data_IF_222837171327
#
_entry.id   IF_222837171327
#
_cell.length_a   1.000
_cell.length_b   1.000
_cell.length_c   1.000
_cell.angle_alpha   90.00
_cell.angle_beta   90.00
_cell.angle_gamma   90.00
#
_symmetry.space_group_name_H-M   'P 1'
#
loop_
_entity.id
_entity.type
_entity.pdbx_description
1 polymer ?
#
# COMPACT_ATOMS: atom_id res chain seq x y z
N UNK A 1 21.79 -10.37 53.01
CA UNK A 1 20.55 -9.47 52.89
C UNK A 1 20.35 -8.74 51.31
N UNK A 2 18.92 -9.37 51.08
CA UNK A 2 18.26 -9.01 49.20
C UNK A 2 17.32 -7.87 49.60
N UNK A 3 17.56 -6.44 49.66
CA UNK A 3 16.43 -5.22 49.09
C UNK A 3 15.09 -6.01 48.72
N UNK A 4 14.27 -5.60 49.17
CA UNK A 4 12.56 -5.49 48.48
C UNK A 4 12.85 -5.05 46.99
N UNK A 5 12.24 -5.23 46.03
CA UNK A 5 12.03 -4.21 45.51
C UNK A 5 9.86 -4.22 45.43
N UNK A 6 9.62 -2.47 45.55
CA UNK A 6 8.41 -2.25 45.75
C UNK A 6 8.05 -2.60 43.96
N UNK A 7 6.40 -3.50 44.20
CA UNK A 7 5.92 -3.53 43.45
C UNK A 7 5.01 -1.92 42.65
N UNK A 8 5.09 -1.92 41.38
CA UNK A 8 4.47 -0.29 41.09
C UNK A 8 3.16 -0.94 40.69
N UNK A 9 2.24 -0.26 40.80
CA UNK A 9 0.86 -0.75 40.59
C UNK A 9 0.64 -0.06 39.77
N UNK A 10 -0.11 -0.41 38.33
CA UNK A 10 -0.70 0.09 37.16
C UNK A 10 -2.23 0.43 37.47
N UNK A 11 -2.72 1.84 37.15
CA UNK A 11 -3.66 1.89 36.93
C UNK A 11 -4.77 1.44 36.06
N UNK A 12 -5.91 0.36 36.30
CA UNK A 12 -6.65 0.34 35.60
C UNK A 12 -7.54 1.08 34.63
N UNK A 13 -7.74 1.38 33.34
CA UNK A 13 -7.96 1.97 32.52
C UNK A 13 -9.99 1.63 32.48
N UNK A 14 -10.69 2.44 32.54
CA UNK A 14 -12.27 2.44 32.91
C UNK A 14 -12.32 1.86 31.57
N UNK A 15 -13.53 1.49 30.97
CA UNK A 15 -14.54 0.48 30.38
C UNK A 15 -14.81 2.26 29.31
N UNK A 16 -14.68 2.28 28.15
CA UNK A 16 -15.50 3.32 27.04
C UNK A 16 -16.68 2.73 26.79
N UNK A 17 -17.99 2.25 27.29
CA UNK A 17 -19.18 2.26 26.63
C UNK A 17 -19.36 2.74 25.12
N UNK A 18 -19.53 2.03 24.21
CA UNK A 18 -20.10 2.24 22.68
C UNK A 18 -21.69 2.60 22.94
N UNK A 19 -21.94 3.56 22.39
CA UNK A 19 -23.00 4.14 22.47
C UNK A 19 -23.71 3.96 20.92
N UNK A 20 -24.47 2.47 21.12
CA UNK A 20 -24.97 2.56 19.73
C UNK A 20 -26.53 3.36 19.03
N UNK A 21 -26.68 4.68 18.90
CA UNK A 21 -27.58 5.51 18.36
C UNK A 21 -27.33 5.29 16.95
N UNK A 22 -28.42 4.56 16.61
CA UNK A 22 -29.29 4.42 15.03
C UNK A 22 -30.14 5.41 15.62
N UNK A 23 -30.14 6.67 14.79
CA UNK A 23 -31.29 7.31 14.49
C UNK A 23 -31.86 7.04 13.01
N UNK A 24 -33.59 6.50 13.54
CA UNK A 24 -33.90 5.97 12.21
C UNK A 24 -34.61 7.15 11.92
N UNK A 25 -34.89 7.22 10.46
CA UNK A 25 -35.55 8.78 9.38
C UNK A 25 -36.97 7.87 9.35
N UNK A 26 -37.81 9.50 9.86
CA UNK A 26 -39.12 8.82 9.35
C UNK A 26 -39.76 9.18 8.26
N UNK A 27 -40.70 8.13 7.69
CA UNK A 27 -40.79 7.77 6.60
C UNK A 27 -42.89 8.03 6.68
N UNK A 28 -42.80 9.71 5.85
CA UNK A 28 -43.96 10.45 6.12
C UNK A 28 -45.38 9.22 5.44
N UNK A 29 -46.40 9.35 5.86
CA UNK A 29 -47.39 8.81 4.73
C UNK A 29 -48.09 9.44 4.11
N UNK A 30 -48.65 9.07 3.13
CA UNK A 30 -49.61 9.54 1.72
C UNK A 30 -50.80 10.46 2.86
N UNK A 31 -51.09 11.80 2.50
CA UNK A 31 -52.74 12.87 2.76
C UNK A 31 -53.09 12.76 1.07
N UNK A 32 -53.81 11.28 1.20
CA UNK A 32 -54.99 12.09 0.06
C UNK A 32 -55.83 13.39 0.58
N UNK A 33 -55.69 14.37 -0.42
CA UNK A 33 -56.77 15.63 -0.21
C UNK A 33 -57.16 16.02 -1.47
N UNK A 34 -58.54 15.37 -1.99
CA UNK A 34 -59.58 15.70 -3.27
C UNK A 34 -59.65 16.77 -3.12
N UNK A 35 -59.74 17.83 -3.92
CA UNK A 35 -60.76 18.85 -4.40
C UNK A 35 -60.42 19.34 -5.25
N UNK A 36 -62.11 19.05 -5.84
CA UNK A 36 -62.65 19.33 -6.98
C UNK A 36 -62.83 21.26 -7.30
N UNK A 37 -62.45 21.54 -8.76
CA UNK A 37 -62.95 22.75 -8.82
C UNK A 37 -62.39 23.59 -9.98
N UNK A 38 -62.32 24.26 -10.71
CA UNK A 38 -62.54 25.26 -11.55
C UNK A 38 -61.56 25.07 -13.08
N UNK A 39 -62.15 24.60 -14.18
CA UNK A 39 -61.28 24.90 -15.32
C UNK A 39 -60.90 26.31 -15.56
N UNK A 40 -59.37 26.64 -15.61
CA UNK A 40 -59.16 27.99 -16.15
C UNK A 40 -58.26 27.20 -17.24
N UNK A 41 -58.18 27.83 -18.46
CA UNK A 41 -57.65 27.86 -19.73
C UNK A 41 -55.90 28.17 -19.31
N UNK A 42 -55.43 26.91 -20.14
CA UNK A 42 -53.82 27.17 -19.55
C UNK A 42 -53.27 28.44 -20.95
N UNK A 43 -52.59 29.13 -20.11
CA UNK A 43 -51.78 30.12 -20.86
C UNK A 43 -50.43 29.46 -20.64
N UNK A 44 -50.62 29.66 -22.01
CA UNK A 44 -49.13 29.08 -23.14
C UNK A 44 -47.93 29.63 -22.26
N UNK A 45 -47.62 28.52 -21.29
CA UNK A 45 -45.50 29.06 -20.47
C UNK A 45 -44.83 29.32 -21.49
N UNK A 46 -44.07 30.13 -21.85
CA UNK A 46 -42.60 29.99 -23.17
C UNK A 46 -41.77 28.97 -22.72
N UNK A 47 -41.62 27.95 -23.80
CA UNK A 47 -40.63 27.29 -23.23
C UNK A 47 -39.18 27.49 -22.65
N UNK A 48 -38.64 26.94 -21.48
CA UNK A 48 -37.60 27.06 -21.14
C UNK A 48 -36.65 27.07 -22.46
N UNK A 49 -35.91 28.49 -22.73
CA UNK A 49 -34.92 28.63 -23.60
C UNK A 49 -33.65 27.65 -23.32
N UNK A 50 -33.06 26.31 -23.41
CA UNK A 50 -32.00 25.49 -23.67
C UNK A 50 -31.37 26.24 -23.21
N UNK A 51 -30.33 25.85 -22.01
CA UNK A 51 -29.33 26.44 -21.83
C UNK A 51 -28.17 26.30 -22.82
N UNK A 52 -27.65 27.36 -23.40
CA UNK A 52 -26.51 27.12 -24.69
C UNK A 52 -25.19 26.79 -24.19
N UNK A 53 -24.60 25.75 -24.02
CA UNK A 53 -23.45 24.99 -23.30
C UNK A 53 -22.42 26.22 -23.59
N UNK A 54 -22.35 26.76 -21.86
CA UNK A 54 -21.58 27.82 -21.80
C UNK A 54 -19.93 26.97 -22.28
N UNK A 55 -19.52 27.21 -23.26
CA UNK A 55 -18.05 26.82 -23.83
C UNK A 55 -17.32 27.98 -22.87
N UNK A 56 -16.79 26.95 -21.61
CA UNK A 56 -15.40 27.26 -21.16
C UNK A 56 -13.62 27.19 -21.88
N UNK A 57 -13.09 27.51 -21.95
CA UNK A 57 -11.97 27.34 -23.01
C UNK A 57 -11.33 26.31 -22.26
N UNK A 58 -11.29 25.13 -23.10
CA UNK A 58 -10.60 23.81 -22.44
C UNK A 58 -9.13 24.18 -21.94
N UNK A 59 -9.52 23.33 -20.42
CA UNK A 59 -8.45 23.62 -19.53
C UNK A 59 -7.09 22.60 -20.54
N UNK A 60 -5.96 23.06 -19.41
CA UNK A 60 -4.92 22.94 -20.41
C UNK A 60 -4.30 21.30 -20.22
N UNK A 61 -5.33 20.45 -19.64
CA UNK A 61 -4.83 19.12 -20.03
C UNK A 61 -5.98 18.32 -20.92
N UNK A 62 -6.85 19.49 -21.72
CA UNK A 62 -7.96 19.00 -22.62
C UNK A 62 -6.80 19.61 -23.76
N UNK A 63 -6.14 20.41 -23.91
CA UNK A 63 -5.28 21.44 -24.84
C UNK A 63 -3.81 20.19 -25.48
N UNK A 64 -3.76 19.79 -23.99
CA UNK A 64 -2.58 18.66 -24.36
C UNK A 64 -3.05 17.19 -24.52
N UNK A 65 -3.86 16.85 -24.53
CA UNK A 65 -4.53 15.84 -24.54
C UNK A 65 -5.05 15.50 -26.28
N UNK A 66 -5.13 17.26 -26.72
CA UNK A 66 -5.23 17.13 -28.54
C UNK A 66 -3.98 17.56 -29.11
N UNK A 67 -2.84 17.72 -28.86
CA UNK A 67 -1.75 17.76 -29.38
C UNK A 67 -1.24 16.68 -29.34
N UNK A 68 -1.39 15.62 -28.23
CA UNK A 68 -1.17 14.07 -27.96
C UNK A 68 -1.41 13.41 -29.59
N UNK A 69 -2.62 13.66 -29.36
CA UNK A 69 -3.54 12.88 -30.32
C UNK A 69 -3.35 12.77 -31.85
N UNK A 70 -2.11 14.31 -32.26
CA UNK A 70 -2.24 14.74 -33.18
C UNK A 70 -0.63 13.83 -33.64
N UNK A 71 0.08 13.82 -32.81
CA UNK A 71 1.51 12.86 -32.92
C UNK A 71 1.35 11.28 -33.07
N UNK A 72 2.73 10.91 -34.03
CA UNK A 72 2.85 9.69 -34.49
C UNK A 72 3.13 8.83 -33.19
N UNK A 73 2.52 7.58 -33.29
CA UNK A 73 2.89 6.62 -32.31
C UNK A 73 4.70 6.68 -31.81
N UNK A 74 5.32 6.65 -32.55
CA UNK A 74 7.10 6.75 -32.30
C UNK A 74 7.16 7.53 -31.57
N UNK A 75 6.69 8.95 -32.04
CA UNK A 75 7.32 10.28 -30.71
C UNK A 75 6.84 10.36 -29.63
N UNK A 76 5.29 9.54 -29.38
CA UNK A 76 4.85 9.19 -28.06
C UNK A 76 5.25 8.11 -27.39
N UNK A 77 5.70 7.43 -27.96
CA UNK A 77 7.09 6.44 -27.64
C UNK A 77 8.31 7.15 -27.06
N UNK A 78 8.72 7.90 -27.46
CA UNK A 78 10.42 8.34 -27.27
C UNK A 78 10.04 9.03 -26.17
N UNK A 79 8.84 10.04 -26.55
CA UNK A 79 8.96 10.85 -25.24
C UNK A 79 8.52 10.23 -24.22
N UNK A 80 7.44 8.86 -23.59
CA UNK A 80 6.86 8.05 -22.90
C UNK A 80 8.29 7.70 -22.01
N UNK A 81 9.40 7.26 -23.18
CA UNK A 81 10.81 6.40 -22.47
C UNK A 81 11.62 7.31 -22.15
N UNK A 82 12.05 8.66 -22.73
CA UNK A 82 12.70 9.73 -22.03
C UNK A 82 12.32 10.23 -20.62
N UNK A 83 10.48 10.14 -20.56
CA UNK A 83 10.37 10.45 -19.57
C UNK A 83 10.61 9.83 -18.41
N UNK A 84 10.53 8.46 -18.69
CA UNK A 84 11.11 6.99 -17.44
C UNK A 84 12.41 6.80 -17.47
N UNK A 85 13.12 7.33 -18.40
CA UNK A 85 14.46 7.52 -18.06
C UNK A 85 14.49 8.80 -16.64
N UNK A 86 14.38 9.84 -17.35
CA UNK A 86 14.65 10.99 -16.30
C UNK A 86 14.05 10.30 -14.64
N UNK A 87 12.71 9.97 -14.93
CA UNK A 87 11.86 9.83 -13.80
C UNK A 87 11.15 8.21 -13.64
N UNK A 88 11.74 7.81 -12.77
CA UNK A 88 11.58 5.96 -11.99
C UNK A 88 10.58 6.05 -11.48
N UNK A 89 9.49 6.88 -10.79
CA UNK A 89 7.81 6.65 -10.59
C UNK A 89 7.14 6.38 -12.10
N UNK A 90 7.62 7.41 -13.36
CA UNK A 90 7.09 7.19 -14.33
C UNK A 90 7.35 5.75 -14.93
N UNK A 91 8.34 5.39 -14.83
CA UNK A 91 8.78 4.13 -14.96
C UNK A 91 8.22 2.86 -14.83
N UNK A 92 7.88 3.48 -13.26
CA UNK A 92 6.97 2.22 -12.55
C UNK A 92 6.01 2.01 -13.00
N UNK A 93 5.63 3.19 -12.76
CA UNK A 93 3.84 3.44 -13.66
C UNK A 93 3.31 2.46 -14.89
N UNK A 94 4.58 3.25 -16.09
CA UNK A 94 4.16 2.45 -17.04
C UNK A 94 4.61 0.91 -17.20
N UNK A 95 5.54 0.48 -16.41
CA UNK A 95 5.95 -0.72 -16.47
C UNK A 95 4.65 -1.34 -16.09
N UNK A 96 3.99 -1.18 -15.05
CA UNK A 96 2.98 -1.81 -14.28
C UNK A 96 1.57 -1.67 -15.01
N UNK A 97 1.87 -0.34 -15.84
CA UNK A 97 0.47 -0.34 -16.75
C UNK A 97 0.68 -1.20 -17.73
N UNK A 98 1.03 -1.77 -18.30
CA UNK A 98 1.51 -2.10 -19.47
C UNK A 98 1.98 -3.90 -19.58
N UNK A 99 1.72 -4.52 -18.19
CA UNK A 99 2.17 -5.33 -17.44
C UNK A 99 3.49 -6.14 -18.51
N UNK A 100 4.89 -5.05 -18.74
CA UNK A 100 5.52 -5.91 -19.49
C UNK A 100 5.92 -7.19 -18.86
N UNK A 101 6.11 -8.18 -19.11
CA UNK A 101 7.01 -9.28 -18.96
C UNK A 101 7.98 -9.40 -18.63
N UNK A 102 8.18 -9.79 -17.40
CA UNK A 102 9.66 -9.58 -16.99
C UNK A 102 10.14 -11.15 -16.63
N UNK A 103 11.36 -11.18 -17.17
CA UNK A 103 11.71 -12.39 -16.85
C UNK A 103 11.55 -12.82 -15.10
N UNK A 104 12.33 -13.85 -14.88
CA UNK A 104 12.29 -14.13 -13.17
C UNK A 104 13.60 -13.62 -12.80
N UNK A 105 14.66 -13.11 -13.36
CA UNK A 105 15.97 -12.26 -13.00
C UNK A 105 15.36 -10.70 -13.17
N UNK A 106 15.12 -10.67 -14.14
CA UNK A 106 14.62 -8.81 -14.13
C UNK A 106 13.62 -8.44 -13.23
N UNK A 107 12.76 -9.70 -12.54
CA UNK A 107 11.76 -9.25 -11.37
C UNK A 107 12.68 -9.45 -10.55
N UNK A 108 13.68 -10.27 -10.09
CA UNK A 108 14.36 -10.01 -9.18
C UNK A 108 15.27 -8.76 -9.24
N UNK A 109 16.00 -8.24 -10.52
CA UNK A 109 16.64 -7.03 -10.01
C UNK A 109 16.19 -6.35 -9.64
N UNK A 110 14.55 -5.90 -10.02
CA UNK A 110 13.94 -5.00 -10.22
C UNK A 110 13.35 -4.55 -8.89
N UNK A 111 13.23 -5.62 -8.34
CA UNK A 111 13.03 -5.83 -6.76
C UNK A 111 13.88 -5.45 -5.66
N UNK A 112 15.15 -5.79 -6.23
CA UNK A 112 16.58 -5.41 -5.38
C UNK A 112 16.53 -3.71 -5.28
N UNK A 113 16.43 -3.23 -6.65
CA UNK A 113 16.26 -1.48 -7.19
C UNK A 113 15.09 -1.02 -6.59
N UNK A 114 13.72 -1.60 -6.24
CA UNK A 114 12.64 -1.52 -5.66
C UNK A 114 13.16 -1.61 -4.01
N UNK A 115 13.80 -2.13 -3.66
CA UNK A 115 13.92 -2.11 -2.21
C UNK A 115 15.23 -0.80 -1.74
N UNK A 116 15.99 -1.06 -2.81
CA UNK A 116 17.12 0.43 -3.05
C UNK A 116 16.46 2.05 -2.73
N UNK A 117 15.21 1.83 -3.28
CA UNK A 117 14.87 3.31 -3.68
C UNK A 117 13.98 3.33 -2.34
N UNK A 118 12.82 2.24 -2.03
CA UNK A 118 11.74 2.57 -1.01
C UNK A 118 13.06 3.17 0.20
N UNK A 119 13.97 2.38 0.66
CA UNK A 119 15.25 2.57 1.65
C UNK A 119 16.54 3.49 1.69
N UNK A 120 16.56 4.01 0.40
CA UNK A 120 16.75 5.42 0.21
C UNK A 120 16.45 6.60 1.15
N UNK A 121 17.36 7.16 1.92
CA UNK A 121 16.71 8.52 2.33
C UNK A 121 17.47 9.39 2.91
N UNK A 122 17.34 10.95 2.92
CA UNK A 122 18.24 11.86 3.50
C UNK A 122 17.66 12.18 4.97
N UNK A 123 18.66 12.04 6.16
CA UNK A 123 18.39 12.20 7.63
C UNK A 123 17.47 13.15 7.97
N UNK A 124 17.91 14.15 7.59
CA UNK A 124 17.43 15.71 7.33
C UNK A 124 16.11 15.35 7.06
N UNK A 125 15.87 15.47 5.64
CA UNK A 125 14.36 15.17 5.07
C UNK A 125 13.19 13.93 5.39
N UNK A 126 14.41 13.01 5.40
CA UNK A 126 13.09 12.28 6.49
C UNK A 126 12.22 12.60 7.68
N UNK A 127 13.28 13.53 8.66
CA UNK A 127 12.75 14.00 9.97
C UNK A 127 12.21 15.43 10.07
N UNK A 128 12.44 15.84 8.87
CA UNK A 128 11.81 17.35 8.69
C UNK A 128 10.49 17.26 7.94
N UNK A 129 10.22 16.40 6.79
CA UNK A 129 9.40 16.05 5.68
C UNK A 129 8.62 15.08 5.60
N UNK A 130 9.05 14.22 6.06
CA UNK A 130 8.39 12.55 6.55
C UNK A 130 8.61 12.10 5.15
N UNK A 131 9.96 12.15 4.25
CA UNK A 131 10.16 11.71 2.76
C UNK A 131 10.41 10.30 2.95
N UNK A 132 9.76 9.74 2.79
CA UNK A 132 9.72 8.51 2.14
C UNK A 132 9.26 7.92 0.86
N UNK A 133 9.72 6.93 0.37
CA UNK A 133 9.10 6.25 -1.10
C UNK A 133 8.38 5.41 -1.37
N UNK A 134 7.19 5.70 -0.37
CA UNK A 134 5.92 4.66 -0.16
C UNK A 134 5.40 3.93 -1.63
N UNK A 135 5.31 4.52 -2.53
CA UNK A 135 5.18 3.91 -4.17
C UNK A 135 6.31 2.77 -4.25
N UNK A 136 7.54 2.98 -3.92
CA UNK A 136 8.44 1.89 -4.11
C UNK A 136 8.38 0.68 -2.83
N UNK A 137 8.34 0.89 -1.43
CA UNK A 137 7.15 0.24 -0.96
C UNK A 137 6.43 -0.83 -1.71
N UNK A 138 5.56 -0.39 -1.97
CA UNK A 138 4.22 -0.63 -2.59
C UNK A 138 4.48 -1.82 -4.12
N UNK A 139 5.98 -0.93 -4.53
CA UNK A 139 6.46 -1.88 -6.03
C UNK A 139 6.94 -3.40 -5.44
N UNK A 140 7.88 -3.13 -4.30
CA UNK A 140 8.51 -4.28 -3.61
C UNK A 140 7.56 -5.58 -2.98
N UNK A 141 6.40 -4.68 -2.19
CA UNK A 141 5.15 -5.74 -1.73
C UNK A 141 4.45 -6.48 -3.43
N UNK A 142 4.46 -6.04 -4.47
CA UNK A 142 3.82 -6.09 -6.15
C UNK A 142 5.05 -7.44 -5.85
N UNK A 143 6.21 -7.28 -6.13
CA UNK A 143 7.16 -7.94 -7.23
C UNK A 143 7.22 -9.05 -5.99
N UNK A 144 7.72 -9.41 -5.04
CA UNK A 144 7.86 -10.35 -3.70
C UNK A 144 6.14 -11.42 -4.19
N UNK A 145 5.20 -10.63 -4.43
CA UNK A 145 3.93 -11.46 -4.68
C UNK A 145 4.71 -12.31 -5.79
N UNK A 146 4.70 -11.59 -6.93
CA UNK A 146 4.70 -11.54 -8.42
C UNK A 146 5.88 -13.20 -8.03
N UNK A 147 7.28 -13.04 -7.26
CA UNK A 147 7.65 -13.77 -7.26
C UNK A 147 7.03 -15.39 -6.63
N UNK A 148 6.37 -15.16 -5.68
CA UNK A 148 5.51 -15.96 -5.18
C UNK A 148 4.76 -16.39 -5.77
N UNK A 149 3.90 -15.87 -6.67
CA UNK A 149 3.22 -16.49 -7.35
C UNK A 149 3.44 -17.34 -9.00
N UNK A 150 4.66 -16.97 -9.30
CA UNK A 150 5.21 -17.70 -10.07
C UNK A 150 6.06 -18.92 -9.22
N UNK A 151 5.98 -18.99 -7.90
CA UNK A 151 6.62 -20.80 -7.32
C UNK A 151 7.94 -20.40 -6.97
N UNK A 152 8.35 -18.39 -6.99
CA UNK A 152 9.84 -18.34 -6.78
C UNK A 152 9.67 -17.75 -5.19
N UNK A 153 9.27 -18.86 -4.29
CA UNK A 153 9.09 -18.29 -3.33
C UNK A 153 11.06 -18.67 -2.90
N UNK A 154 11.91 -19.23 -2.79
CA UNK A 154 13.28 -19.27 -2.61
C UNK A 154 13.90 -17.94 -3.02
N UNK A 155 13.33 -17.35 -4.20
CA UNK A 155 14.33 -16.10 -4.62
C UNK A 155 13.53 -14.76 -3.37
N UNK A 156 12.34 -15.27 -3.23
CA UNK A 156 11.42 -14.10 -2.42
C UNK A 156 12.47 -14.00 -1.10
N UNK A 157 12.62 -14.68 -0.27
CA UNK A 157 13.48 -14.90 1.16
C UNK A 157 14.40 -14.07 1.57
N UNK A 158 15.36 -14.34 -0.01
CA UNK A 158 16.43 -13.46 0.34
C UNK A 158 16.20 -11.81 0.14
N UNK A 159 15.05 -11.47 -1.07
CA UNK A 159 14.77 -10.20 -0.60
C UNK A 159 13.98 -9.74 0.76
N UNK A 160 13.00 -10.42 1.36
CA UNK A 160 12.55 -10.12 2.29
C UNK A 160 13.75 -9.78 3.72
N UNK A 161 14.76 -10.32 3.84
CA UNK A 161 15.54 -10.53 4.48
C UNK A 161 16.74 -8.92 4.03
N UNK A 162 16.68 -8.41 2.89
CA UNK A 162 17.80 -7.45 2.47
C UNK A 162 16.44 -6.29 2.62
N UNK A 163 15.10 -6.23 2.29
CA UNK A 163 14.49 -5.65 3.03
C UNK A 163 14.43 -5.07 4.47
N UNK A 164 14.32 -5.65 5.04
CA UNK A 164 14.42 -6.30 6.47
C UNK A 164 15.86 -5.45 7.16
N UNK A 165 16.75 -5.98 7.05
CA UNK A 165 18.04 -5.29 7.32
C UNK A 165 18.09 -3.51 6.53
N UNK A 166 17.57 -3.33 5.80
CA UNK A 166 17.46 -1.70 5.05
C UNK A 166 16.44 -1.16 5.67
N UNK A 167 15.20 -2.27 5.84
CA UNK A 167 14.06 -0.91 6.44
C UNK A 167 14.37 -0.68 7.67
N UNK A 168 14.81 -1.58 8.43
CA UNK A 168 14.88 -1.41 9.71
C UNK A 168 15.89 -0.42 10.11
N UNK A 169 17.10 -0.47 9.55
CA UNK A 169 18.01 1.26 9.67
C UNK A 169 16.98 1.93 9.75
N UNK A 170 16.00 2.16 8.12
CA UNK A 170 15.76 3.31 7.77
C UNK A 170 14.57 3.94 8.87
N UNK A 171 13.73 2.96 9.76
CA UNK A 171 13.08 3.32 10.88
C UNK A 171 13.76 3.77 11.87
N UNK A 172 14.85 2.85 12.50
CA UNK A 172 15.79 3.49 13.48
C UNK A 172 16.27 4.72 13.09
N UNK A 173 16.24 5.28 11.82
CA UNK A 173 16.76 6.77 11.65
C UNK A 173 15.93 7.77 11.40
N UNK A 174 14.57 6.81 11.65
CA UNK A 174 13.23 8.32 11.52
C UNK A 174 12.94 8.38 13.03
N UNK A 175 12.67 9.44 13.08
CA UNK A 175 12.42 10.06 14.47
C UNK A 175 10.43 9.46 15.02
N UNK A 176 9.82 9.12 13.74
CA UNK A 176 8.41 8.73 13.74
C UNK A 176 7.98 7.57 13.44
N UNK A 177 8.86 6.89 12.89
CA UNK A 177 9.13 5.35 12.43
C UNK A 177 8.07 5.22 11.22
N UNK A 178 7.26 6.22 10.43
CA UNK A 178 6.52 6.39 9.77
C UNK A 178 6.68 4.83 9.05
N UNK A 179 7.37 4.58 8.09
CA UNK A 179 7.63 3.12 6.93
C UNK A 179 7.66 1.92 7.73
N UNK A 180 7.32 2.08 9.03
CA UNK A 180 7.54 0.83 9.60
C UNK A 180 6.42 -0.67 9.30
N UNK A 181 5.13 0.19 9.19
CA UNK A 181 4.22 -0.53 8.33
C UNK A 181 4.12 -0.81 7.26
N UNK A 182 4.72 0.07 6.62
CA UNK A 182 4.98 -0.52 4.67
C UNK A 182 5.90 -1.64 4.81
N UNK A 183 6.96 -1.49 5.59
CA UNK A 183 7.76 -2.14 5.71
C UNK A 183 6.89 -3.75 6.36
N UNK A 184 6.33 -4.02 7.42
CA UNK A 184 6.03 -4.90 7.52
C UNK A 184 5.01 -5.71 6.62
N UNK A 185 4.03 -4.89 5.41
CA UNK A 185 3.17 -5.17 4.70
C UNK A 185 4.16 -5.70 3.55
N UNK A 186 5.45 -5.21 3.66
CA UNK A 186 5.63 -5.99 2.18
C UNK A 186 6.20 -7.50 2.95
N UNK A 187 6.97 -7.43 3.86
CA UNK A 187 7.44 -8.70 4.57
C UNK A 187 6.46 -9.65 5.23
N UNK A 188 5.22 -9.16 5.19
CA UNK A 188 3.81 -10.68 5.92
C UNK A 188 3.33 -11.39 4.26
N UNK A 189 3.63 -10.35 2.97
CA UNK A 189 3.24 -11.34 1.93
C UNK A 189 4.39 -12.27 1.82
N UNK A 190 5.69 -12.24 2.21
CA UNK A 190 6.67 -13.60 2.26
C UNK A 190 6.61 -14.50 3.57
N UNK A 191 6.17 -13.95 4.36
CA UNK A 191 5.62 -14.75 5.87
C UNK A 191 4.79 -15.48 5.27
N UNK A 192 3.46 -15.17 4.59
CA UNK A 192 2.31 -15.59 4.97
C UNK A 192 2.71 -16.83 3.67
N UNK A 193 3.14 -16.83 2.39
CA UNK A 193 3.66 -17.57 1.54
C UNK A 193 4.34 -18.74 2.07
N UNK A 194 5.16 -18.43 3.09
CA UNK A 194 6.46 -19.86 3.67
C UNK A 194 5.27 -20.32 4.56
N UNK A 195 4.71 -19.76 5.38
CA UNK A 195 3.85 -20.13 5.88
C UNK A 195 2.76 -21.67 5.64
N UNK A 196 2.44 -21.21 4.40
CA UNK A 196 1.34 -22.16 3.70
C UNK A 196 2.62 -22.90 2.43
N UNK A 197 3.61 -22.99 2.71
CA UNK A 197 4.83 -23.44 1.75
C UNK A 197 5.56 -25.16 2.31
N UNK A 198 5.91 -26.02 1.84
CA UNK A 198 5.96 -27.45 2.15
C UNK A 198 8.16 -26.92 1.85
N UNK A 199 8.46 -26.02 2.12
CA UNK A 199 9.94 -25.96 2.59
C UNK A 199 10.51 -26.41 4.18
N UNK A 200 11.72 -27.22 3.90
CA UNK A 200 12.35 -27.71 4.94
C UNK A 200 12.06 -26.67 6.34
N UNK A 201 11.70 -27.83 7.45
CA UNK A 201 11.44 -26.77 8.49
C UNK A 201 13.04 -25.88 9.33
N UNK A 202 13.97 -26.94 9.43
CA UNK A 202 15.26 -26.01 9.12
C UNK A 202 15.70 -24.65 8.27
N UNK A 203 14.94 -24.83 6.66
CA UNK A 203 15.31 -23.60 6.25
C UNK A 203 14.22 -22.55 6.57
N UNK A 204 13.59 -22.59 7.32
CA UNK A 204 11.98 -21.87 7.22
C UNK A 204 12.79 -21.39 8.47
N UNK A 205 13.08 -22.09 9.78
CA UNK A 205 13.90 -21.42 11.00
C UNK A 205 15.11 -20.55 10.77
N UNK A 206 15.96 -21.09 9.46
CA UNK A 206 17.15 -20.24 9.68
C UNK A 206 16.79 -18.97 9.12
N UNK A 207 15.62 -18.78 8.54
CA UNK A 207 15.39 -17.65 7.65
C UNK A 207 14.85 -16.90 9.06
N UNK A 208 13.47 -17.50 9.11
CA UNK A 208 13.02 -16.41 10.56
C UNK A 208 13.95 -15.80 11.71
N UNK A 209 15.04 -16.66 11.81
CA UNK A 209 16.17 -16.26 12.63
C UNK A 209 17.00 -14.93 12.65
N UNK A 210 17.48 -15.53 10.48
CA UNK A 210 18.15 -14.17 10.41
C UNK A 210 16.71 -13.35 10.20
N UNK A 211 15.43 -13.05 9.79
CA UNK A 211 14.80 -12.10 10.18
C UNK A 211 15.01 -11.15 11.23
N UNK A 212 14.50 -11.74 12.34
CA UNK A 212 14.50 -11.80 13.54
C UNK A 212 15.93 -10.89 13.86
N UNK A 213 17.02 -11.59 13.60
CA UNK A 213 18.18 -10.61 13.87
C UNK A 213 19.03 -9.51 12.66
N UNK A 214 18.10 -9.54 11.91
CA UNK A 214 17.95 -8.28 11.39
C UNK A 214 17.29 -6.84 11.72
N UNK A 215 15.79 -7.09 12.26
CA UNK A 215 15.62 -6.36 12.64
C UNK A 215 16.00 -5.58 14.06
N UNK A 216 16.69 -4.28 13.57
CA UNK A 216 17.12 -3.38 14.50
C UNK A 216 15.84 -2.68 15.65
N UNK A 217 14.72 -2.45 15.44
CA UNK A 217 13.92 -2.10 16.23
C UNK A 217 13.22 -2.90 17.03
N UNK A 218 13.38 -4.63 16.96
CA UNK A 218 12.99 -5.04 17.42
C UNK A 218 11.65 -5.49 17.49
N UNK A 219 10.82 -5.05 16.88
CA UNK A 219 9.04 -4.83 16.79
C UNK A 219 8.86 -5.80 15.56
N UNK A 220 9.27 -5.09 14.19
CA UNK A 220 8.84 -5.23 12.76
C UNK A 220 8.13 -6.94 12.51
N UNK A 221 7.04 -7.26 12.08
CA UNK A 221 6.62 -8.56 12.13
C UNK A 221 7.12 -9.61 12.90
N UNK A 222 7.42 -9.32 13.97
CA UNK A 222 8.03 -9.72 15.17
C UNK A 222 7.06 -11.75 15.98
N UNK A 223 5.54 -10.64 16.11
CA UNK A 223 5.11 -11.74 16.43
C UNK A 223 4.81 -12.63 15.34
N UNK A 224 4.19 -12.09 14.06
CA UNK A 224 4.59 -13.18 12.72
C UNK A 224 5.08 -14.56 12.61
N UNK A 225 7.00 -13.46 12.98
CA UNK A 225 7.77 -14.65 12.70
C UNK A 225 8.61 -15.73 14.18
N UNK A 226 7.86 -15.16 15.25
CA UNK A 226 7.99 -15.93 16.61
C UNK A 226 6.51 -17.32 16.16
N UNK A 227 5.50 -16.78 15.97
CA UNK A 227 4.27 -17.58 15.41
C UNK A 227 4.89 -18.23 14.46
N UNK A 228 5.53 -18.47 13.08
CA UNK A 228 5.75 -19.51 12.50
C UNK A 228 6.80 -20.50 12.54
N UNK A 229 7.81 -19.78 13.78
CA UNK A 229 8.57 -20.60 14.27
C UNK A 229 8.84 -21.52 15.25
N UNK A 230 7.66 -21.55 16.03
CA UNK A 230 6.98 -22.19 17.01
C UNK A 230 6.09 -23.18 16.37
N UNK A 231 5.23 -23.09 15.21
CA UNK A 231 4.22 -24.12 14.04
C UNK A 231 5.15 -25.07 13.60
N UNK A 232 6.81 -24.77 13.15
CA UNK A 232 7.90 -25.64 12.91
C UNK A 232 8.19 -26.43 13.26
N UNK A 233 9.04 -25.84 14.98
CA UNK A 233 9.07 -26.59 15.90
C UNK A 233 8.30 -27.58 16.31
N UNK A 234 7.08 -27.33 16.72
CA UNK A 234 5.55 -28.38 16.75
C UNK A 234 5.49 -29.61 15.67
N UNK A 235 5.72 -29.34 14.11
CA UNK A 235 5.63 -30.25 13.28
C UNK A 235 6.65 -31.11 13.68
N UNK A 236 7.84 -30.73 14.10
CA UNK A 236 8.90 -31.37 13.77
C UNK A 236 8.89 -32.73 15.37
N UNK A 237 8.72 -32.21 16.21
CA UNK A 237 7.73 -33.19 17.55
C UNK A 237 6.59 -34.02 17.69
N UNK A 238 5.81 -34.20 16.37
CA UNK A 238 4.91 -35.12 15.97
C UNK A 238 5.78 -36.12 15.32
#
# INVERSE_FOLDING_TARGET
MPRAMDAVELPRRAGLSVDDSVQAIPIDPLTKATTRGTEAMPRRQPKPKRPVPSMQPPGPAAELRRALARRKKAELVDVLMEMAEADRAVLRRLTTRFAVAATTDDLVAATHQAIADATAFDKRDINRNFAYDYEAYAEVARNLGRLIASGQLRLAMPLALELMKRGSYQVEMSDEGLMAEDVEDCLKVVIEAVTKSDLPADEVRAWCSALLKADRMGFIVRGPLEALRRRVEAAEAQ
#
